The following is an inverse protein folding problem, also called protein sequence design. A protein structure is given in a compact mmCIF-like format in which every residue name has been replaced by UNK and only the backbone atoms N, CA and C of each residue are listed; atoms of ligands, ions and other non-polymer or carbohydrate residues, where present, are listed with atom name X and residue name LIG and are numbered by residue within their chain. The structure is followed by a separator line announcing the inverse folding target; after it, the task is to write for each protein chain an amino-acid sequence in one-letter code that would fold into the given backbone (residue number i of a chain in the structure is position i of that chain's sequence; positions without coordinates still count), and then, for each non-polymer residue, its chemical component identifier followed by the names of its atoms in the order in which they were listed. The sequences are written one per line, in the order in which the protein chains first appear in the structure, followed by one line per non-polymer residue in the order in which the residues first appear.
data_IF_568856459255
#
_entry.id   IF_568856459255
#
_cell.length_a   1.000
_cell.length_b   1.000
_cell.length_c   1.000
_cell.angle_alpha   90.00
_cell.angle_beta   90.00
_cell.angle_gamma   90.00
#
_symmetry.space_group_name_H-M   'P 1'
#
loop_
_entity.id
_entity.type
_entity.pdbx_description
1 polymer ?
#
# COMPACT_ATOMS: atom_id res chain seq x y z
N UNK A 1 34.22 11.82 55.24
CA UNK A 1 33.10 12.34 55.50
C UNK A 1 32.49 12.06 54.49
N UNK A 2 31.01 11.58 54.23
CA UNK A 2 30.42 11.08 53.41
C UNK A 2 29.23 12.30 53.53
N UNK A 3 29.10 13.79 52.37
CA UNK A 3 28.40 14.57 52.82
C UNK A 3 27.03 13.43 52.82
N UNK A 4 25.93 13.55 53.59
CA UNK A 4 24.21 13.48 53.66
C UNK A 4 23.89 14.17 52.14
N UNK A 5 22.79 14.01 51.41
CA UNK A 5 22.35 14.00 50.34
C UNK A 5 20.85 14.69 51.13
N UNK A 6 20.56 16.18 50.62
CA UNK A 6 19.43 17.03 51.22
C UNK A 6 18.21 16.66 50.65
N UNK A 7 17.42 16.24 51.14
CA UNK A 7 15.69 15.79 50.70
C UNK A 7 15.26 17.00 49.21
N UNK A 8 15.62 18.17 49.59
CA UNK A 8 15.54 19.09 48.75
C UNK A 8 16.49 18.91 46.90
N UNK A 9 17.66 18.80 47.17
CA UNK A 9 19.19 18.21 46.26
C UNK A 9 18.04 17.00 45.12
N UNK A 10 17.93 15.74 45.62
CA UNK A 10 16.96 14.98 45.50
C UNK A 10 15.72 15.78 44.64
N UNK A 11 15.20 16.37 45.05
CA UNK A 11 13.74 16.54 44.58
C UNK A 11 14.02 17.46 43.25
N UNK A 12 14.84 18.54 43.47
CA UNK A 12 15.25 18.93 42.44
C UNK A 12 15.59 18.54 41.19
N UNK A 13 16.69 17.10 41.16
CA UNK A 13 17.27 16.28 40.53
C UNK A 13 15.71 15.27 39.81
N UNK A 14 15.25 15.10 40.54
CA UNK A 14 14.21 14.17 40.32
C UNK A 14 13.21 15.37 39.30
N UNK A 15 12.60 16.31 39.59
CA UNK A 15 12.12 17.08 39.23
C UNK A 15 12.76 17.65 37.38
N UNK A 16 14.13 17.71 37.40
CA UNK A 16 14.64 18.39 36.32
C UNK A 16 14.49 16.70 34.94
N UNK A 17 14.82 15.70 36.19
CA UNK A 17 14.98 14.08 34.97
C UNK A 17 13.39 13.93 34.81
N UNK A 18 12.26 14.31 35.64
CA UNK A 18 10.63 14.22 34.93
C UNK A 18 10.41 15.13 34.24
N UNK A 19 11.03 16.67 34.06
CA UNK A 19 10.52 17.52 32.74
C UNK A 19 11.46 16.90 31.38
N UNK A 20 13.06 16.39 31.52
CA UNK A 20 13.92 16.01 30.43
C UNK A 20 13.23 14.42 30.32
N UNK A 21 12.88 13.72 30.92
CA UNK A 21 12.19 12.24 30.35
C UNK A 21 10.45 12.74 29.34
N UNK A 22 9.67 13.51 29.98
CA UNK A 22 8.63 13.89 29.55
C UNK A 22 8.96 14.65 28.14
N UNK A 23 9.82 15.55 28.20
CA UNK A 23 9.95 16.21 26.72
C UNK A 23 10.42 15.31 25.54
N UNK A 24 11.13 14.18 26.25
CA UNK A 24 11.81 13.03 25.40
C UNK A 24 11.17 12.24 24.67
N UNK A 25 10.13 11.45 25.33
CA UNK A 25 8.96 10.39 25.28
C UNK A 25 8.55 10.86 23.93
N UNK A 26 7.64 12.19 23.72
CA UNK A 26 7.06 12.49 22.47
C UNK A 26 7.72 12.58 21.29
N UNK A 27 8.53 13.11 21.82
CA UNK A 27 9.86 13.61 20.14
C UNK A 27 10.65 11.67 20.14
N UNK A 28 11.11 11.03 20.66
CA UNK A 28 11.49 9.72 20.15
C UNK A 28 10.36 9.36 19.71
N UNK A 29 8.95 9.20 19.97
CA UNK A 29 7.99 8.48 19.36
C UNK A 29 7.61 9.12 17.80
N UNK A 30 7.98 10.25 17.91
CA UNK A 30 7.83 11.12 16.11
C UNK A 30 8.74 11.10 15.50
N UNK A 31 10.13 10.92 16.21
CA UNK A 31 11.04 10.29 15.32
C UNK A 31 11.07 9.09 14.51
N UNK A 32 10.70 7.66 15.47
CA UNK A 32 10.18 6.28 15.31
C UNK A 32 9.29 6.98 14.04
N UNK A 33 8.22 7.17 14.60
CA UNK A 33 7.15 7.44 13.06
C UNK A 33 7.54 7.85 12.11
N UNK A 34 8.01 9.26 12.14
CA UNK A 34 9.23 9.39 10.97
C UNK A 34 9.99 8.70 9.80
N UNK A 35 10.43 7.45 10.89
CA UNK A 35 11.12 6.36 9.86
C UNK A 35 10.41 5.38 9.55
N UNK A 36 9.19 5.03 10.21
CA UNK A 36 8.65 4.17 9.50
C UNK A 36 7.83 4.45 8.10
N UNK A 37 7.33 5.61 8.30
CA UNK A 37 6.83 6.17 6.80
C UNK A 37 8.22 6.35 5.77
N UNK A 38 9.16 7.03 5.95
CA UNK A 38 9.79 6.81 4.98
C UNK A 38 10.47 5.59 4.61
N UNK A 39 9.95 4.42 5.54
CA UNK A 39 10.10 2.94 5.06
C UNK A 39 9.27 2.44 4.40
N UNK A 40 8.42 2.92 4.56
CA UNK A 40 6.89 2.89 3.76
C UNK A 40 7.17 3.53 2.54
N UNK A 41 7.46 4.91 2.10
CA UNK A 41 7.75 5.26 0.70
C UNK A 41 9.35 4.61 0.26
N UNK A 42 9.75 4.24 1.05
CA UNK A 42 11.26 2.99 0.11
C UNK A 42 10.47 2.24 -0.63
N UNK A 43 9.81 1.19 0.37
CA UNK A 43 9.13 0.03 -0.29
C UNK A 43 8.12 0.19 -1.47
N UNK A 44 7.08 1.65 -1.39
CA UNK A 44 6.71 2.01 -2.89
C UNK A 44 7.27 2.75 -3.92
N UNK A 45 8.44 3.17 -3.52
CA UNK A 45 9.93 3.30 -4.29
C UNK A 45 10.12 2.33 -5.48
N UNK A 46 10.87 0.80 -4.36
CA UNK A 46 11.01 -0.45 -4.69
C UNK A 46 9.95 -0.99 -5.86
N UNK A 47 8.54 -0.92 -5.15
CA UNK A 47 7.77 -1.34 -5.98
C UNK A 47 6.99 -0.82 -6.96
N UNK A 48 7.29 0.63 -7.15
CA UNK A 48 7.59 1.75 -8.30
C UNK A 48 8.26 1.14 -9.83
N UNK A 49 9.76 1.33 -9.08
CA UNK A 49 11.13 0.71 -9.89
C UNK A 49 10.93 -0.80 -10.68
N UNK A 50 10.29 -1.55 -9.59
CA UNK A 50 9.33 -3.11 -10.21
C UNK A 50 8.55 -2.37 -11.34
N UNK A 51 7.66 -2.05 -11.21
CA UNK A 51 6.82 -1.58 -12.11
C UNK A 51 7.03 -1.06 -13.78
N UNK A 52 8.08 -0.64 -13.28
CA UNK A 52 8.88 0.35 -14.46
C UNK A 52 9.24 -1.08 -15.06
N UNK A 53 10.62 -1.35 -14.69
CA UNK A 53 11.06 -2.82 -15.09
C UNK A 53 10.14 -3.73 -15.57
N UNK A 54 9.15 -4.16 -15.32
CA UNK A 54 7.60 -5.30 -15.76
C UNK A 54 7.30 -4.46 -17.16
N UNK A 55 7.06 -3.02 -17.07
CA UNK A 55 6.18 -2.24 -18.25
C UNK A 55 7.65 -2.59 -19.61
N UNK A 56 9.36 -2.66 -19.26
CA UNK A 56 9.87 -2.30 -19.86
C UNK A 56 10.21 -3.65 -20.58
N UNK A 57 9.87 -4.83 -20.21
CA UNK A 57 9.75 -6.00 -20.29
C UNK A 57 8.51 -6.62 -21.00
N UNK A 58 7.27 -5.55 -20.95
CA UNK A 58 5.90 -6.03 -21.35
C UNK A 58 5.29 -5.37 -22.14
N UNK A 59 5.77 -3.90 -22.12
CA UNK A 59 5.09 -2.83 -22.85
C UNK A 59 3.70 -2.67 -22.26
N UNK A 60 3.80 -2.77 -21.00
CA UNK A 60 2.72 -2.75 -20.33
C UNK A 60 2.65 -2.88 -19.01
N UNK A 61 1.75 -2.01 -17.98
CA UNK A 61 1.78 -2.51 -16.72
C UNK A 61 1.10 -3.67 -16.23
N UNK A 62 1.82 -4.42 -15.06
CA UNK A 62 0.42 -6.17 -14.58
C UNK A 62 -0.66 -5.50 -14.62
N UNK A 63 -1.59 -6.30 -14.82
CA UNK A 63 -3.40 -6.29 -14.33
C UNK A 63 -3.05 -6.22 -13.09
N UNK A 64 -4.60 -5.70 -12.62
CA UNK A 64 -4.82 -5.52 -11.17
C UNK A 64 -5.07 -6.80 -10.77
N UNK A 65 -5.75 -7.53 -11.42
CA UNK A 65 -5.71 -9.25 -10.93
C UNK A 65 -6.12 -10.04 -12.14
N UNK A 66 -5.56 -11.13 -12.41
CA UNK A 66 -5.71 -12.04 -13.49
C UNK A 66 -7.13 -12.61 -13.13
N UNK A 67 -7.91 -13.28 -13.84
CA UNK A 67 -8.77 -14.00 -13.82
C UNK A 67 -10.38 -13.65 -12.10
N UNK A 68 -10.69 -12.60 -12.78
CA UNK A 68 -11.56 -12.38 -11.36
C UNK A 68 -12.65 -13.63 -11.33
N UNK A 69 -12.56 -13.67 -9.88
CA UNK A 69 -13.50 -14.51 -9.14
C UNK A 69 -14.48 -13.92 -8.33
N UNK A 70 -15.57 -13.84 -9.00
CA UNK A 70 -16.96 -13.83 -8.49
C UNK A 70 -17.20 -14.55 -7.20
N UNK A 71 -18.16 -13.38 -6.26
CA UNK A 71 -18.20 -14.32 -4.77
C UNK A 71 -19.13 -15.17 -5.23
N UNK A 72 -19.51 -16.55 -4.54
CA UNK A 72 -19.49 -17.48 -4.52
C UNK A 72 -19.11 -19.32 -5.35
N UNK A 73 -17.44 -18.83 -5.12
CA UNK A 73 -16.73 -19.94 -5.59
C UNK A 73 -16.24 -20.18 -7.11
N UNK A 74 -15.08 -20.11 -7.68
CA UNK A 74 -15.20 -20.32 -9.22
C UNK A 74 -13.75 -20.76 -8.62
N UNK A 75 -12.92 -21.23 -10.02
CA UNK A 75 -12.01 -21.99 -10.22
C UNK A 75 -10.92 -21.00 -11.14
N UNK A 76 -11.39 -19.93 -11.27
CA UNK A 76 -10.75 -18.63 -11.93
C UNK A 76 -9.03 -18.36 -11.26
N UNK A 77 -8.08 -18.29 -11.74
CA UNK A 77 -6.96 -17.77 -10.95
C UNK A 77 -7.02 -16.59 -10.12
N UNK A 78 -7.70 -16.06 -9.94
CA UNK A 78 -7.09 -14.39 -9.48
C UNK A 78 -5.94 -13.93 -8.72
N UNK A 79 -4.99 -14.05 -9.77
CA UNK A 79 -3.62 -14.11 -9.12
C UNK A 79 -3.80 -12.38 -9.27
N UNK A 80 -2.64 -11.79 -8.59
CA UNK A 80 -2.36 -10.40 -7.94
C UNK A 80 -1.10 -9.81 -8.89
N UNK A 81 -1.60 -8.47 -9.31
CA UNK A 81 -0.53 -7.48 -9.73
C UNK A 81 1.20 -8.04 -9.34
N UNK A 82 1.08 -8.02 -7.90
CA UNK A 82 2.11 -8.29 -7.10
C UNK A 82 2.40 -9.37 -7.17
N UNK A 83 1.84 -10.66 -7.49
CA UNK A 83 2.78 -11.65 -7.88
C UNK A 83 3.46 -11.92 -9.01
N UNK A 84 3.18 -11.35 -9.97
CA UNK A 84 3.45 -11.08 -10.86
C UNK A 84 5.36 -9.82 -11.23
N UNK A 85 5.23 -9.32 -10.54
CA UNK A 85 6.18 -8.33 -9.74
C UNK A 85 6.87 -8.48 -9.02
N UNK A 86 7.30 -9.87 -8.70
CA UNK A 86 8.15 -10.53 -7.65
C UNK A 86 9.57 -11.00 -8.34
N UNK A 87 10.07 -11.25 -10.03
CA UNK A 87 10.98 -10.84 -10.16
C UNK A 87 11.87 -9.66 -10.56
N UNK A 88 10.97 -8.94 -10.24
CA UNK A 88 11.62 -7.29 -10.57
C UNK A 88 11.76 -6.90 -9.12
N UNK A 89 11.53 -7.70 -8.50
CA UNK A 89 11.48 -7.04 -6.49
C UNK A 89 12.89 -8.12 -5.94
N UNK A 90 13.44 -8.65 -6.91
CA UNK A 90 14.73 -9.83 -6.81
C UNK A 90 14.13 -10.81 -5.96
N UNK A 91 12.65 -11.37 -6.16
CA UNK A 91 12.17 -12.44 -5.37
C UNK A 91 12.20 -13.65 -6.42
N UNK A 92 13.02 -13.97 -7.68
CA UNK A 92 12.99 -15.05 -8.75
C UNK A 92 12.60 -16.45 -8.20
N UNK A 93 13.79 -16.68 -6.64
CA UNK A 93 13.11 -18.11 -6.07
C UNK A 93 12.10 -18.34 -5.64
N UNK A 94 11.18 -17.32 -5.13
CA UNK A 94 9.93 -17.49 -5.02
C UNK A 94 8.66 -17.60 -6.15
N UNK A 95 9.01 -16.42 -7.22
CA UNK A 95 8.04 -16.74 -8.40
C UNK A 95 8.40 -18.10 -8.83
N UNK A 96 9.24 -18.74 -8.88
CA UNK A 96 9.85 -19.46 -9.74
C UNK A 96 8.87 -21.29 -8.84
N UNK A 97 8.90 -20.90 -7.93
CA UNK A 97 7.96 -21.74 -7.28
C UNK A 97 6.42 -22.14 -6.86
N UNK A 98 6.14 -20.73 -7.27
CA UNK A 98 4.51 -20.44 -7.83
C UNK A 98 4.01 -21.36 -9.10
N UNK A 99 2.58 -21.79 -9.18
CA UNK A 99 2.67 -21.99 -10.66
C UNK A 99 1.15 -21.36 -10.69
N UNK A 100 1.63 -20.46 -11.62
CA UNK A 100 0.64 -19.21 -12.47
C UNK A 100 -0.01 -19.71 -13.11
N UNK A 101 -0.55 -20.65 -13.53
CA UNK A 101 -1.73 -21.87 -14.08
C UNK A 101 -2.49 -21.90 -13.29
N UNK A 102 -2.67 -21.80 -11.86
CA UNK A 102 -3.03 -22.40 -10.60
C UNK A 102 -3.86 -21.00 -10.36
N UNK A 103 -4.68 -21.45 -9.32
CA UNK A 103 -5.30 -19.82 -8.58
C UNK A 103 -4.23 -19.89 -7.05
N UNK A 104 -4.47 -18.85 -7.11
CA UNK A 104 -3.99 -17.78 -5.82
C UNK A 104 -3.80 -18.83 -4.67
N UNK A 105 -4.66 -19.49 -4.32
CA UNK A 105 -5.23 -20.40 -3.26
C UNK A 105 -5.16 -21.81 -3.24
N UNK A 106 -4.51 -22.63 -4.43
CA UNK A 106 -4.31 -23.66 -4.72
C UNK A 106 -3.36 -24.20 -3.97
N UNK A 107 -3.61 -25.60 -3.66
CA UNK A 107 -2.38 -26.20 -2.82
C UNK A 107 -0.63 -26.08 -2.98
N UNK A 108 -0.67 -26.11 -4.79
CA UNK A 108 0.42 -26.11 -4.99
C UNK A 108 1.29 -24.58 -4.72
N UNK A 109 0.25 -23.63 -4.22
CA UNK A 109 1.04 -22.19 -4.36
C UNK A 109 0.97 -22.10 -2.78
N UNK A 110 0.15 -23.14 -1.40
CA UNK A 110 0.52 -22.44 -0.66
C UNK A 110 1.40 -22.22 0.33
N UNK A 111 2.36 -22.73 0.01
CA UNK A 111 3.73 -22.70 0.52
C UNK A 111 4.24 -21.45 -0.01
N UNK A 112 4.82 -21.49 -1.27
CA UNK A 112 4.89 -19.85 -1.69
C UNK A 112 4.54 -18.81 -1.39
N UNK A 113 2.65 -18.69 -1.78
CA UNK A 113 2.38 -17.77 -1.22
C UNK A 113 1.96 -17.18 0.55
N UNK A 114 2.35 -18.32 1.61
CA UNK A 114 2.57 -18.05 2.76
C UNK A 114 3.72 -17.21 2.96
N UNK A 115 4.66 -17.28 2.12
CA UNK A 115 6.10 -16.13 2.22
C UNK A 115 5.42 -14.94 2.75
N UNK A 116 6.40 -14.49 3.75
CA UNK A 116 5.92 -12.61 4.20
C UNK A 116 7.06 -11.78 3.23
N UNK A 117 6.67 -10.99 2.73
CA UNK A 117 7.52 -9.74 1.68
C UNK A 117 7.61 -8.73 2.35
N UNK A 118 8.34 -8.42 2.83
CA UNK A 118 8.70 -6.92 3.96
C UNK A 118 8.79 -5.76 3.00
N UNK A 119 9.02 -5.65 1.63
CA UNK A 119 8.45 -5.03 0.47
C UNK A 119 6.86 -4.51 0.66
N UNK A 120 5.74 -5.80 0.69
CA UNK A 120 4.56 -5.58 0.66
C UNK A 120 3.89 -4.85 1.88
N UNK A 121 4.65 -4.87 3.18
CA UNK A 121 3.92 -4.55 4.55
C UNK A 121 4.71 -3.26 4.74
N UNK A 122 3.61 -2.45 5.32
CA UNK A 122 4.12 -0.96 6.05
C UNK A 122 4.37 -1.42 7.66
N UNK A 123 5.38 -0.89 8.12
CA UNK A 123 6.09 -1.18 9.56
C UNK A 123 5.16 -0.37 10.49
N UNK A 124 4.16 0.36 10.19
CA UNK A 124 3.13 0.85 10.76
C UNK A 124 1.85 -0.03 11.14
N UNK A 125 1.59 -0.79 10.16
CA UNK A 125 0.55 -1.60 10.34
C UNK A 125 0.52 -2.70 11.27
N UNK A 126 -0.25 -2.12 11.79
CA UNK A 126 -0.70 -3.41 13.45
C UNK A 126 -1.79 -4.55 12.72
N UNK A 127 -0.75 -5.67 12.90
CA UNK A 127 -1.23 -7.01 13.01
C UNK A 127 -1.62 -7.76 13.36
N UNK A 128 -2.43 -8.20 13.91
CA UNK A 128 -3.03 -9.55 15.43
C UNK A 128 -2.05 -10.61 14.32
N UNK A 129 -2.13 -11.54 13.21
CA UNK A 129 -1.65 -12.23 12.89
C UNK A 129 -0.45 -12.28 11.88
N UNK A 130 0.48 -13.36 11.69
CA UNK A 130 1.76 -13.07 11.01
C UNK A 130 1.14 -13.17 9.42
N UNK A 131 -0.19 -13.74 9.42
CA UNK A 131 -0.31 -14.43 8.03
C UNK A 131 -1.50 -14.10 8.05
N UNK A 132 -2.55 -13.47 6.70
CA UNK A 132 -3.78 -13.30 6.16
C UNK A 132 -4.37 -14.92 5.72
N UNK A 133 -5.25 -15.64 6.00
CA UNK A 133 -5.59 -17.00 5.74
C UNK A 133 -4.63 -17.84 5.49
N UNK A 134 -3.68 -17.81 5.89
CA UNK A 134 -2.41 -18.70 5.49
C UNK A 134 -1.25 -18.10 4.57
N UNK A 135 -2.11 -16.83 3.98
CA UNK A 135 -0.85 -16.58 3.01
C UNK A 135 -0.27 -15.14 3.79
N UNK A 136 0.92 -14.54 3.37
CA UNK A 136 1.39 -13.34 3.06
C UNK A 136 0.97 -12.31 3.22
N UNK A 137 1.01 -11.25 3.65
CA UNK A 137 -0.23 -9.99 3.63
C UNK A 137 0.82 -9.02 2.70
N UNK A 138 -0.14 -8.06 2.45
CA UNK A 138 -0.05 -7.00 1.68
C UNK A 138 -1.06 -5.52 2.28
N UNK A 139 -0.02 -4.83 2.62
CA UNK A 139 -0.43 -3.29 2.71
C UNK A 139 -0.57 -2.55 1.65
N UNK A 140 -0.43 -2.60 0.25
CA UNK A 140 -0.17 -1.84 -1.02
C UNK A 140 -1.40 -2.30 -1.53
N UNK A 141 -2.16 -1.46 -2.11
CA UNK A 141 -3.55 -1.96 -3.30
C UNK A 141 -3.24 -1.30 -4.51
N UNK A 142 -3.87 -2.32 -5.29
CA UNK A 142 -3.44 -1.10 -7.00
C UNK A 142 -4.84 -0.48 -6.89
N UNK A 143 -4.76 0.55 -7.57
CA UNK A 143 -6.15 1.69 -8.34
C UNK A 143 -6.73 1.22 -9.16
N UNK A 144 -7.89 0.09 -8.96
CA UNK A 144 -8.80 -0.06 -9.81
C UNK A 144 -9.53 1.45 -10.38
N UNK A 145 -9.33 2.39 -9.86
CA UNK A 145 -10.34 3.84 -10.08
C UNK A 145 -11.12 4.41 -8.80
N UNK A 146 -12.16 4.71 -9.18
CA UNK A 146 -12.84 5.58 -8.24
C UNK A 146 -14.34 5.55 -8.53
N UNK A 147 -14.79 5.86 -7.24
CA UNK A 147 -16.47 6.23 -7.58
C UNK A 147 -16.82 6.94 -6.41
N UNK A 148 -15.92 7.96 -5.98
CA UNK A 148 -16.22 9.35 -5.74
C UNK A 148 -17.35 10.67 -6.15
N UNK A 149 -16.90 10.28 -7.71
CA UNK A 149 -17.69 11.58 -8.53
C UNK A 149 -18.75 10.45 -9.29
N UNK A 150 -18.28 9.44 -9.79
CA UNK A 150 -19.10 9.01 -10.59
C UNK A 150 -19.07 7.32 -10.84
N UNK A 151 -20.02 6.48 -11.24
CA UNK A 151 -19.65 5.03 -11.03
C UNK A 151 -18.54 4.33 -11.74
N UNK A 152 -17.70 3.50 -11.60
CA UNK A 152 -16.79 3.01 -12.54
C UNK A 152 -16.96 2.31 -12.21
N UNK A 153 -17.95 2.12 -13.61
CA UNK A 153 -18.31 0.92 -15.13
C UNK A 153 -18.28 1.38 -16.39
N UNK A 154 -16.99 1.50 -17.08
CA UNK A 154 -16.07 1.15 -16.82
C UNK A 154 -14.63 1.16 -15.71
N UNK A 155 -13.96 0.75 -15.54
CA UNK A 155 -13.26 0.97 -14.62
C UNK A 155 -12.10 1.78 -15.42
N UNK A 156 -11.96 3.01 -14.56
CA UNK A 156 -10.86 3.99 -14.44
C UNK A 156 -9.08 4.11 -14.28
N UNK A 157 -9.05 3.14 -13.10
CA UNK A 157 -7.76 3.00 -12.54
C UNK A 157 -6.68 2.56 -14.00
N UNK A 158 -5.18 1.97 -13.46
CA UNK A 158 -4.31 1.56 -14.07
C UNK A 158 -4.65 0.03 -13.52
N UNK A 159 -4.97 -0.50 -12.54
CA UNK A 159 -4.77 -1.72 -11.90
C UNK A 159 -6.04 -2.47 -12.27
N UNK A 160 -6.26 -2.95 -13.25
CA UNK A 160 -7.76 -3.47 -13.80
C UNK A 160 -7.76 -5.21 -13.84
N UNK A 161 -8.56 -5.72 -13.53
CA UNK A 161 -9.10 -6.99 -14.13
C UNK A 161 -8.88 -7.33 -15.12
N UNK A 162 -8.05 -8.15 -15.35
CA UNK A 162 -8.36 -9.26 -17.34
C UNK A 162 -7.92 -7.96 -18.44
N UNK A 163 -7.19 -6.58 -17.73
CA UNK A 163 -6.56 -5.75 -18.42
C UNK A 163 -5.36 -5.33 -18.45
N UNK A 164 -4.68 -5.02 -19.22
CA UNK A 164 -3.12 -4.18 -18.89
C UNK A 164 -3.66 -2.99 -19.77
N UNK A 165 -2.64 -1.79 -19.04
CA UNK A 165 -2.49 -0.73 -19.89
C UNK A 165 -1.06 -0.18 -19.93
N UNK A 166 -0.64 0.38 -20.98
CA UNK A 166 0.58 1.32 -21.40
C UNK A 166 0.33 2.73 -20.80
N UNK A 167 1.96 2.80 -20.59
CA UNK A 167 2.05 4.98 -20.45
C UNK A 167 1.18 5.16 -21.25
N UNK A 168 1.43 5.09 -22.82
CA UNK A 168 0.75 5.59 -23.54
C UNK A 168 -1.20 6.22 -23.21
N UNK A 169 -1.88 4.83 -22.28
CA UNK A 169 -3.27 4.97 -22.01
C UNK A 169 -3.75 5.94 -20.70
N UNK A 170 -2.24 6.51 -20.34
CA UNK A 170 -2.21 7.43 -19.03
C UNK A 170 -2.31 8.66 -19.58
N UNK A 171 -3.49 8.82 -20.05
CA UNK A 171 -3.76 10.63 -20.49
C UNK A 171 -3.28 11.69 -19.36
N UNK A 172 -3.97 11.34 -18.31
CA UNK A 172 -4.02 12.59 -17.02
C UNK A 172 -2.45 12.67 -16.99
N UNK A 173 -1.53 12.18 -17.19
CA UNK A 173 0.22 12.28 -17.34
C UNK A 173 0.50 11.21 -16.00
N UNK A 174 1.53 10.32 -16.43
CA UNK A 174 1.78 9.65 -15.13
C UNK A 174 2.18 10.09 -13.95
N UNK A 175 2.69 11.20 -13.59
CA UNK A 175 2.97 11.82 -12.52
C UNK A 175 1.56 12.55 -11.63
N UNK A 176 0.59 12.62 -12.67
CA UNK A 176 -0.59 12.93 -11.60
C UNK A 176 -1.66 11.29 -11.40
N UNK A 177 -0.98 10.62 -12.19
CA UNK A 177 -2.03 9.08 -11.68
C UNK A 177 -1.82 8.28 -10.81
N UNK A 178 -2.50 7.81 -9.95
CA UNK A 178 -1.79 6.70 -8.73
C UNK A 178 -2.23 5.54 -9.25
N UNK A 179 -0.97 5.20 -8.59
CA UNK A 179 -1.28 3.44 -9.71
C UNK A 179 -1.57 2.32 -8.38
N UNK A 180 -0.67 2.49 -7.39
CA UNK A 180 -0.80 1.52 -5.80
C UNK A 180 -0.66 2.89 -4.80
N UNK A 181 -1.71 2.38 -3.91
CA UNK A 181 -1.52 3.23 -2.23
C UNK A 181 -1.62 2.13 -1.48
N UNK A 182 -1.00 2.41 -0.13
CA UNK A 182 -1.36 2.16 0.86
C UNK A 182 -2.61 1.81 1.29
N UNK A 183 -3.07 0.71 1.71
CA UNK A 183 -4.51 0.03 2.17
C UNK A 183 -4.06 -1.06 3.12
N UNK A 184 -3.46 -0.59 4.47
CA UNK A 184 -3.39 -0.93 5.32
C UNK A 184 -4.82 -1.91 6.51
N UNK A 185 -4.69 -3.02 6.94
CA UNK A 185 -5.83 -3.54 7.28
C UNK A 185 -7.02 -4.18 6.41
N UNK A 186 -6.60 -4.42 5.05
CA UNK A 186 -7.66 -5.13 4.59
C UNK A 186 -7.91 -6.26 5.01
N UNK A 187 -9.07 -7.01 5.45
CA UNK A 187 -9.45 -8.75 5.55
C UNK A 187 -8.36 -9.43 4.29
N UNK A 188 -8.45 -8.88 3.18
CA UNK A 188 -8.56 -9.55 2.09
C UNK A 188 -6.77 -9.26 1.48
N UNK A 189 -5.92 -8.49 2.26
CA UNK A 189 -4.75 -7.80 1.74
C UNK A 189 -3.79 -8.97 1.66
N UNK A 190 -3.77 -9.57 0.65
CA UNK A 190 -3.05 -10.98 0.42
C UNK A 190 -1.96 -10.65 -1.19
N UNK A 191 -0.47 -10.91 -0.78
CA UNK A 191 -0.14 -10.30 -1.86
C UNK A 191 0.31 -11.41 -3.37
N UNK A 192 -0.51 -12.48 -3.32
CA UNK A 192 -0.87 -12.99 -4.30
C UNK A 192 -2.29 -13.07 -4.95
N UNK A 193 -3.37 -12.92 -4.26
CA UNK A 193 -4.47 -12.70 -4.46
C UNK A 193 -4.62 -11.39 -4.84
N UNK A 194 -5.66 -11.49 -5.89
CA UNK A 194 -6.08 -10.24 -6.85
C UNK A 194 -7.01 -9.23 -6.21
N UNK A 195 -7.57 -9.62 -5.11
CA UNK A 195 -8.57 -8.75 -4.32
C UNK A 195 -7.46 -7.96 -3.67
N UNK A 196 -6.69 -7.51 -3.81
CA UNK A 196 -5.47 -6.26 -3.26
C UNK A 196 -5.71 -5.30 -4.37
N UNK A 197 -6.76 -5.37 -4.93
CA UNK A 197 -7.17 -4.02 -5.77
C UNK A 197 -8.32 -3.06 -5.40
N UNK A 198 -8.67 -1.99 -5.54
CA UNK A 198 -9.77 -1.05 -4.92
C UNK A 198 -10.02 -0.19 -5.52
N UNK A 199 -11.41 0.66 -5.79
CA UNK A 199 -11.66 1.74 -6.57
C UNK A 199 -12.17 2.80 -5.59
N UNK A 200 -11.47 3.37 -5.49
CA UNK A 200 -11.12 4.92 -4.41
C UNK A 200 -13.08 5.93 -4.24
N UNK A 201 -13.89 5.48 -2.96
CA UNK A 201 -15.24 5.82 -3.01
C UNK A 201 -15.66 6.71 -1.81
N UNK A 202 -14.37 6.45 -0.41
CA UNK A 202 -14.17 7.47 0.48
C UNK A 202 -13.44 8.50 0.31
N UNK A 203 -12.63 9.51 1.80
CA UNK A 203 -11.47 9.97 1.81
C UNK A 203 -11.30 9.27 2.21
N UNK A 204 -9.46 9.24 2.31
CA UNK A 204 -8.24 8.66 3.42
C UNK A 204 -8.66 8.41 4.37
N UNK A 205 -8.61 7.01 4.61
CA UNK A 205 -8.76 6.52 6.36
C UNK A 205 -10.64 6.78 6.96
N UNK A 206 -11.41 7.42 5.35
CA UNK A 206 -13.12 7.44 5.94
C UNK A 206 -13.66 6.30 5.64
N UNK A 207 -13.57 5.20 4.83
CA UNK A 207 -14.36 4.08 4.39
C UNK A 207 -14.46 3.45 5.83
N UNK A 208 -15.79 2.83 5.41
CA UNK A 208 -16.36 1.75 6.72
C UNK A 208 -15.24 0.72 6.17
N UNK A 209 -15.52 -0.22 7.43
CA UNK A 209 -14.84 -2.00 7.17
C UNK A 209 -15.14 -2.55 5.95
N UNK A 210 -16.29 -2.42 5.70
CA UNK A 210 -16.41 -3.35 4.41
C UNK A 210 -16.04 -3.04 2.83
N UNK A 211 -15.49 -1.53 2.87
CA UNK A 211 -15.52 -1.32 1.48
C UNK A 211 -13.56 -1.19 1.74
N UNK A 212 -12.99 -1.43 0.24
CA UNK A 212 -11.62 -1.21 0.73
C UNK A 212 -11.36 0.19 -0.33
N UNK A 213 -10.61 0.86 0.43
CA UNK A 213 -9.98 2.56 0.14
C UNK A 213 -8.46 2.39 0.20
N UNK A 214 -8.03 3.47 0.19
CA UNK A 214 -6.86 4.55 0.70
C UNK A 214 -7.25 4.27 2.28
N UNK A 215 -6.30 3.42 3.02
CA UNK A 215 -5.93 3.09 4.40
C UNK A 215 -4.52 3.18 4.68
N UNK A 216 -4.36 4.09 5.80
CA UNK A 216 -2.91 3.89 6.27
C UNK A 216 -3.11 4.29 8.08
N UNK A 217 -2.17 3.17 8.69
CA UNK A 217 -1.86 3.48 10.58
C UNK A 217 -0.90 4.43 10.01
N UNK A 218 -0.41 5.72 9.49
CA UNK A 218 0.43 6.35 9.55
C UNK A 218 -0.57 8.02 9.50
N UNK A 219 -0.14 8.90 10.84
CA UNK A 219 -0.86 10.13 11.31
C UNK A 219 -0.84 10.84 10.74
N UNK A 220 -2.21 11.15 9.58
CA UNK A 220 -3.11 12.34 9.32
C UNK A 220 -2.87 11.63 7.78
N UNK A 221 -2.88 11.07 7.22
CA UNK A 221 -2.50 10.20 5.34
C UNK A 221 -2.02 9.16 5.09
N UNK A 222 -1.41 9.04 3.90
CA UNK A 222 -1.63 7.04 3.70
C UNK A 222 -0.62 7.88 2.09
N UNK A 223 0.57 6.96 1.67
CA UNK A 223 1.79 7.25 1.21
C UNK A 223 0.96 6.18 -0.38
N UNK A 224 0.79 7.26 -1.08
CA UNK A 224 0.43 6.73 -2.26
C UNK A 224 1.83 7.00 -3.92
N UNK A 225 2.07 5.99 -4.85
CA UNK A 225 2.78 5.91 -5.74
C UNK A 225 2.34 5.74 -6.86
N UNK A 226 2.76 6.67 -7.93
CA UNK A 226 2.16 7.34 -9.08
C UNK A 226 3.00 6.28 -10.26
N UNK A 227 1.95 7.04 -11.64
CA UNK A 227 2.77 5.77 -12.33
C UNK A 227 4.08 6.23 -13.12
N UNK A 228 4.57 7.30 -12.56
CA UNK A 228 6.36 7.71 -13.01
C UNK A 228 7.11 7.23 -12.16
N UNK A 229 6.16 5.95 -11.00
CA UNK A 229 7.32 5.95 -9.78
C UNK A 229 7.54 6.97 -8.48
N UNK A 230 7.08 7.79 -8.71
CA UNK A 230 7.16 8.90 -7.71
C UNK A 230 6.30 8.61 -6.29
N UNK A 231 6.91 8.00 -5.26
CA UNK A 231 6.12 8.07 -4.34
C UNK A 231 5.68 9.67 -2.91
N UNK A 232 4.36 9.39 -2.65
CA UNK A 232 4.19 10.58 -2.11
C UNK A 232 3.22 10.36 -0.77
N UNK A 233 2.97 11.38 0.12
CA UNK A 233 2.30 11.47 1.11
C UNK A 233 0.89 11.61 1.05
N UNK A 234 0.09 11.50 0.93
CA UNK A 234 -1.38 12.25 0.14
C UNK A 234 -1.81 11.89 1.54
N UNK A 235 -2.56 13.58 1.87
CA UNK A 235 -2.74 13.96 3.38
C UNK A 235 -4.56 13.24 3.33
N UNK A 236 -5.36 13.36 4.67
CA UNK A 236 -6.15 12.87 4.67
C UNK A 236 -7.19 14.28 4.65
N UNK A 237 -6.63 14.98 4.77
CA UNK A 237 -7.83 16.50 3.74
C UNK A 237 -7.86 16.90 2.53
N UNK A 238 -7.05 15.89 1.79
CA UNK A 238 -7.26 16.17 0.35
C UNK A 238 -8.31 16.33 -0.40
N UNK A 239 -8.68 16.85 -1.01
CA UNK A 239 -9.94 17.48 -1.36
C UNK A 239 -10.63 16.13 -2.15
N UNK A 240 -11.81 15.43 -1.87
CA UNK A 240 -12.23 14.35 -2.57
C UNK A 240 -12.35 14.34 -4.31
N UNK A 241 -12.65 15.72 -5.09
CA UNK A 241 -12.41 15.61 -6.27
C UNK A 241 -10.59 15.33 -6.32
N UNK A 242 -9.90 16.15 -6.22
CA UNK A 242 -8.58 15.58 -6.45
C UNK A 242 -8.09 14.11 -6.33
N UNK A 243 -8.79 14.01 -4.82
CA UNK A 243 -8.25 12.21 -4.74
C UNK A 243 -8.84 11.09 -5.69
N UNK A 244 -10.17 11.92 -6.51
CA UNK A 244 -11.05 10.99 -7.58
C UNK A 244 -10.11 10.86 -8.60
N UNK A 245 -9.55 12.59 -9.06
CA UNK A 245 -8.94 12.81 -10.18
C UNK A 245 -7.47 11.80 -10.19
N UNK A 246 -6.52 12.05 -9.24
CA UNK A 246 -5.31 11.10 -9.81
C UNK A 246 -6.09 9.74 -9.71
N UNK A 247 -6.62 9.16 -9.13
CA UNK A 247 -6.90 7.94 -9.13
C UNK A 247 -7.75 7.37 -10.73
N UNK A 248 -7.65 8.19 -11.36
CA UNK A 248 -8.13 8.11 -13.07
C UNK A 248 -6.99 8.13 -13.96
N UNK A 249 -6.66 7.42 -15.01
CA UNK A 249 -5.66 7.34 -15.96
C UNK A 249 -6.47 8.06 -16.98
N UNK A 250 -7.11 8.30 -17.55
CA UNK A 250 -7.53 9.37 -18.51
C UNK A 250 -8.95 9.65 -18.61
N UNK A 251 -9.40 10.60 -16.94
CA UNK A 251 -10.27 11.32 -16.97
C UNK A 251 -10.14 12.86 -17.56
N UNK A 252 -9.44 13.28 -18.25
CA UNK A 252 -9.04 14.66 -18.26
C UNK A 252 -8.66 15.84 -17.46
N UNK A 253 -8.85 15.55 -16.25
CA UNK A 253 -8.65 16.71 -14.89
C UNK A 253 -7.19 16.62 -15.07
N UNK A 254 -7.12 18.16 -14.28
CA UNK A 254 -6.35 18.98 -14.34
C UNK A 254 -6.03 19.05 -12.71
N UNK A 255 -4.77 18.45 -12.23
CA UNK A 255 -4.31 18.47 -10.85
C UNK A 255 -3.05 18.83 -10.71
N UNK A 256 -3.36 20.23 -10.44
CA UNK A 256 -2.29 21.21 -10.01
C UNK A 256 -1.23 20.69 -8.99
N UNK A 257 -1.94 20.41 -7.73
CA UNK A 257 -1.10 19.61 -6.44
C UNK A 257 -1.82 19.16 -5.73
N UNK A 258 -1.01 17.84 -5.12
CA UNK A 258 -2.02 16.91 -4.13
C UNK A 258 -1.06 16.73 -2.83
#
# INVERSE_FOLDING_TARGET
MHRAFTLVELLVVIAILGVLVGLLLPAVQAAREAARRTQCQNNLRQIGVGLQLYHDLNETFPMGGLEWRPFGGSTERQLAWSAFLLPQLEQQTLYDRLDLTKAFDAAENAEGAATVLSVYLCPTSVRDEPLVEGRGPCDYGGIYGERITTPNNPPKGIMVYDQAFSFAEITDGASHTLIIAEDTRWPEGQWINGRNVFDQAFAINAAPKIENDIRSDHPGGALGLLADGSAHFLRESLELKVLAAICTRAGGEIVDHF
#
